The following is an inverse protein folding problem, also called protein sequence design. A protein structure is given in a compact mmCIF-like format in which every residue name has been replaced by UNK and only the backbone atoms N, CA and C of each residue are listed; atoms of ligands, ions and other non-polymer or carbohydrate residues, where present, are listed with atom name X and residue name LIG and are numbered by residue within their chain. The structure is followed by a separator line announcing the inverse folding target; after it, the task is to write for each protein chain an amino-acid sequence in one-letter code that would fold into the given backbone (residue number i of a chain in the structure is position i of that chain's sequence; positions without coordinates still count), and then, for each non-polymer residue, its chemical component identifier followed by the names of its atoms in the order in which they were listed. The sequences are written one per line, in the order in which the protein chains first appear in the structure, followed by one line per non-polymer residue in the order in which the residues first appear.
data_IF_738471879512
#
_entry.id   IF_738471879512
#
_cell.length_a   1.000
_cell.length_b   1.000
_cell.length_c   1.000
_cell.angle_alpha   90.00
_cell.angle_beta   90.00
_cell.angle_gamma   90.00
#
_symmetry.space_group_name_H-M   'P 1'
#
loop_
_entity.id
_entity.type
_entity.pdbx_description
1 polymer ?
#
# COMPACT_ATOMS: atom_id res chain seq x y z
N UNK A 1 -19.91 -17.87 -16.11
CA UNK A 1 -18.45 -17.42 -16.81
C UNK A 1 -17.93 -16.53 -16.17
N UNK A 2 -16.49 -16.26 -16.20
CA UNK A 2 -15.47 -15.20 -15.38
C UNK A 2 -15.84 -14.26 -15.84
N UNK A 3 -16.01 -13.29 -15.40
CA UNK A 3 -16.59 -11.16 -15.57
C UNK A 3 -15.80 -10.77 -16.23
N UNK A 4 -15.73 -9.74 -17.49
CA UNK A 4 -15.04 -9.61 -18.68
C UNK A 4 -14.23 -8.36 -17.58
N UNK A 5 -12.89 -8.29 -18.16
CA UNK A 5 -12.23 -7.50 -17.75
C UNK A 5 -12.69 -5.94 -17.54
N UNK A 6 -13.31 -5.38 -17.87
CA UNK A 6 -14.39 -4.47 -17.39
C UNK A 6 -15.13 -3.66 -16.55
N UNK A 7 -16.29 -5.12 -16.41
CA UNK A 7 -16.63 -5.47 -15.39
C UNK A 7 -16.22 -5.56 -14.12
N UNK A 8 -15.01 -6.34 -14.01
CA UNK A 8 -13.83 -6.32 -13.24
C UNK A 8 -13.39 -4.89 -12.29
N UNK A 9 -12.90 -4.34 -13.18
CA UNK A 9 -12.84 -2.82 -13.19
C UNK A 9 -13.54 -1.98 -12.62
N UNK A 10 -15.04 -1.85 -13.17
CA UNK A 10 -16.01 -1.16 -12.47
C UNK A 10 -16.24 -1.55 -11.04
N UNK A 11 -16.04 -2.72 -10.44
CA UNK A 11 -16.41 -3.50 -9.66
C UNK A 11 -15.16 -2.88 -8.36
N UNK A 12 -14.09 -2.86 -8.67
CA UNK A 12 -12.14 -2.61 -8.01
C UNK A 12 -12.96 -0.80 -7.73
N UNK A 13 -13.63 -0.31 -8.63
CA UNK A 13 -13.23 1.20 -9.08
C UNK A 13 -14.58 1.94 -7.88
N UNK A 14 -16.07 0.95 -7.74
CA UNK A 14 -16.85 0.69 -6.69
C UNK A 14 -16.31 0.85 -5.25
N UNK A 15 -15.54 -0.10 -5.24
CA UNK A 15 -14.85 -0.17 -3.91
C UNK A 15 -13.64 0.55 -3.24
N UNK A 16 -12.98 1.28 -4.23
CA UNK A 16 -12.53 2.57 -4.16
C UNK A 16 -12.83 3.25 -3.78
N UNK A 17 -14.02 3.66 -4.68
CA UNK A 17 -15.00 4.93 -3.82
C UNK A 17 -15.90 4.81 -2.57
N UNK A 18 -16.51 3.38 -2.66
CA UNK A 18 -16.80 3.34 -1.06
C UNK A 18 -15.62 3.29 -0.18
N UNK A 19 -14.80 2.65 -0.16
CA UNK A 19 -13.38 2.92 1.00
C UNK A 19 -12.98 4.02 0.71
N UNK A 20 -12.96 4.84 0.08
CA UNK A 20 -12.44 6.31 0.16
C UNK A 20 -13.60 7.24 1.03
N UNK A 21 -15.20 6.92 0.49
CA UNK A 21 -15.56 7.89 1.74
C UNK A 21 -15.73 7.61 2.41
N UNK A 22 -15.16 6.10 3.12
CA UNK A 22 -15.26 5.33 4.64
C UNK A 22 -14.04 5.91 5.20
N UNK A 23 -12.64 5.80 4.23
CA UNK A 23 -11.41 6.51 4.60
C UNK A 23 -11.66 8.32 5.44
N UNK A 24 -12.06 9.07 4.49
CA UNK A 24 -12.78 10.32 4.76
C UNK A 24 -13.41 10.58 5.64
N UNK A 25 -14.25 10.08 5.89
CA UNK A 25 -15.94 9.81 6.82
C UNK A 25 -14.60 9.08 8.37
N UNK A 26 -13.83 8.33 8.29
CA UNK A 26 -13.10 8.20 9.69
C UNK A 26 -11.87 9.03 9.79
N UNK A 27 -11.53 10.11 8.69
CA UNK A 27 -10.72 11.32 9.30
C UNK A 27 -11.25 12.33 10.35
N UNK A 28 -12.78 12.18 10.43
CA UNK A 28 -13.88 12.98 10.93
C UNK A 28 -13.88 11.94 12.92
N UNK A 29 -13.04 11.32 12.66
CA UNK A 29 -13.69 10.98 14.20
C UNK A 29 -11.87 10.40 14.47
N UNK A 30 -10.82 11.75 15.02
CA UNK A 30 -9.43 11.59 15.51
C UNK A 30 -9.45 10.90 16.63
N UNK A 31 -10.53 10.77 17.36
CA UNK A 31 -10.50 9.91 19.07
C UNK A 31 -10.41 8.49 18.73
N UNK A 32 -10.80 7.18 17.23
CA UNK A 32 -10.78 6.52 16.98
C UNK A 32 -8.52 5.81 17.09
N UNK A 33 -8.35 6.65 16.10
CA UNK A 33 -6.65 6.79 16.10
C UNK A 33 -6.06 6.77 17.16
N UNK A 34 -6.31 8.09 17.87
CA UNK A 34 -5.87 8.26 19.05
C UNK A 34 -6.24 6.65 20.13
N UNK A 35 -7.42 6.37 20.40
CA UNK A 35 -7.50 5.72 21.54
C UNK A 35 -7.27 4.16 21.15
N UNK A 36 -6.82 3.54 19.66
CA UNK A 36 -5.98 2.59 19.19
C UNK A 36 -4.66 2.65 19.49
N UNK A 37 -3.87 3.90 18.74
CA UNK A 37 -2.72 4.55 19.50
C UNK A 37 -2.13 4.38 20.99
N UNK A 38 -3.58 4.51 21.55
CA UNK A 38 -3.26 4.60 23.52
C UNK A 38 -3.37 2.88 23.98
N UNK A 39 -3.67 1.99 23.21
CA UNK A 39 -3.83 0.38 23.48
C UNK A 39 -1.66 -0.34 23.45
N UNK A 40 -0.96 0.76 22.64
CA UNK A 40 0.35 0.68 22.73
C UNK A 40 1.31 1.44 23.47
N UNK A 41 0.81 2.90 24.14
CA UNK A 41 1.27 3.68 24.84
C UNK A 41 1.57 3.50 26.61
N UNK A 42 2.36 3.36 27.19
CA UNK A 42 2.73 3.60 28.47
C UNK A 42 2.52 4.70 29.14
N UNK A 43 1.45 5.20 29.75
CA UNK A 43 1.21 6.32 30.71
C UNK A 43 2.36 6.72 31.32
N UNK A 44 2.81 5.39 32.05
CA UNK A 44 3.13 5.75 33.51
C UNK A 44 4.78 6.26 32.72
N UNK A 45 5.18 5.78 31.78
CA UNK A 45 6.85 5.33 31.33
C UNK A 45 6.71 7.30 30.38
N UNK A 46 5.60 7.35 30.56
CA UNK A 46 5.40 8.39 28.57
C UNK A 46 5.64 8.26 27.24
N UNK A 47 6.00 6.93 26.95
CA UNK A 47 6.18 6.22 25.75
C UNK A 47 5.83 5.50 25.77
N UNK A 48 6.32 4.79 23.72
CA UNK A 48 6.14 3.38 23.75
C UNK A 48 6.76 2.24 24.01
N UNK A 49 6.17 1.60 24.80
CA UNK A 49 7.42 0.27 25.30
C UNK A 49 8.26 -0.49 23.74
N UNK A 50 7.59 -0.51 22.97
CA UNK A 50 8.48 -1.17 21.52
C UNK A 50 9.18 -0.06 21.06
N UNK A 51 8.88 1.26 21.44
CA UNK A 51 9.66 2.09 20.18
C UNK A 51 10.97 1.58 19.35
N UNK A 52 12.06 1.10 20.22
CA UNK A 52 12.95 0.99 20.05
C UNK A 52 13.02 -0.66 20.40
N UNK A 53 12.09 -1.47 20.19
CA UNK A 53 12.29 -3.10 20.18
C UNK A 53 13.10 -3.85 19.02
N UNK A 54 14.43 -4.05 19.21
CA UNK A 54 15.55 -4.74 18.36
C UNK A 54 14.46 -6.04 17.67
N UNK A 55 14.34 -6.55 17.94
CA UNK A 55 13.40 -7.71 17.44
C UNK A 55 12.09 -7.06 16.39
N UNK A 56 11.15 -6.20 17.06
CA UNK A 56 10.22 -5.97 16.10
C UNK A 56 11.43 -5.36 14.75
N UNK A 57 11.96 -4.38 14.85
CA UNK A 57 12.90 -3.59 13.98
C UNK A 57 13.03 -4.90 12.85
N UNK A 58 14.01 -5.78 13.83
CA UNK A 58 14.47 -7.06 12.52
C UNK A 58 13.46 -7.36 12.01
N UNK A 59 12.40 -7.67 12.17
CA UNK A 59 11.44 -8.67 11.98
C UNK A 59 10.11 -7.87 11.22
N UNK A 60 9.71 -7.01 11.73
CA UNK A 60 9.09 -6.46 10.83
C UNK A 60 9.39 -5.09 9.53
N UNK A 61 10.02 -4.89 10.01
CA UNK A 61 10.70 -3.53 9.28
C UNK A 61 11.99 -4.43 8.07
N UNK A 62 13.18 -5.32 8.87
CA UNK A 62 13.92 -5.58 7.56
C UNK A 62 13.60 -7.06 6.99
N UNK A 63 13.31 -7.34 7.57
CA UNK A 63 13.34 -9.26 7.26
C UNK A 63 12.20 -9.28 6.24
N UNK A 64 10.91 -8.64 6.63
CA UNK A 64 9.72 -8.64 5.64
C UNK A 64 9.98 -7.64 4.74
N UNK A 65 10.21 -6.68 4.44
CA UNK A 65 10.89 -6.09 3.55
C UNK A 65 11.72 -6.36 2.59
N UNK A 66 13.18 -7.09 3.65
CA UNK A 66 14.08 -7.62 2.00
C UNK A 66 13.13 -9.08 1.49
N UNK A 67 12.80 -9.79 2.27
CA UNK A 67 11.85 -10.73 1.57
C UNK A 67 10.73 -10.52 0.65
N UNK A 68 9.93 -8.78 0.65
CA UNK A 68 8.75 -8.69 -0.27
C UNK A 68 9.99 -8.39 -1.39
N UNK A 69 11.04 -7.82 -1.13
CA UNK A 69 12.29 -7.45 -2.30
C UNK A 69 13.14 -8.62 -2.89
N UNK A 70 13.37 -9.90 -2.49
CA UNK A 70 13.77 -10.86 -2.90
C UNK A 70 13.01 -11.27 -3.74
N UNK A 71 11.39 -11.90 -3.57
CA UNK A 71 10.32 -11.97 -4.01
C UNK A 71 10.25 -11.20 -5.46
N UNK A 72 10.18 -9.71 -5.61
CA UNK A 72 9.91 -9.13 -6.66
C UNK A 72 10.82 -8.66 -7.64
N UNK A 73 12.18 -9.79 -7.07
CA UNK A 73 13.46 -9.43 -7.63
C UNK A 73 13.42 -10.94 -8.26
N UNK A 74 12.83 -12.06 -7.93
CA UNK A 74 13.05 -13.36 -8.46
C UNK A 74 11.96 -13.18 -9.69
N UNK A 75 10.69 -12.69 -8.96
CA UNK A 75 9.70 -12.96 -10.39
C UNK A 75 9.97 -12.05 -11.01
N UNK A 76 10.58 -11.16 -10.97
CA UNK A 76 11.15 -9.89 -12.24
C UNK A 76 12.37 -10.86 -13.38
N UNK A 77 13.17 -11.67 -12.64
CA UNK A 77 13.76 -12.40 -13.25
C UNK A 77 13.13 -13.60 -14.15
N UNK A 78 12.06 -13.72 -13.84
CA UNK A 78 11.56 -14.90 -13.77
C UNK A 78 10.47 -14.46 -14.88
N UNK A 79 9.76 -13.80 -15.13
CA UNK A 79 8.95 -12.48 -16.56
C UNK A 79 9.86 -12.55 -17.13
N UNK A 80 10.70 -11.70 -16.97
CA UNK A 80 11.80 -11.04 -17.67
C UNK A 80 12.60 -12.57 -18.79
N UNK A 81 12.59 -13.58 -18.37
CA UNK A 81 13.26 -14.88 -18.80
C UNK A 81 11.92 -15.79 -19.84
N UNK A 82 10.83 -15.61 -19.31
CA UNK A 82 9.65 -15.87 -20.01
C UNK A 82 8.83 -15.18 -20.68
N UNK A 83 9.51 -14.02 -20.78
CA UNK A 83 9.04 -12.61 -21.31
C UNK A 83 7.26 -12.65 -21.21
N UNK A 84 6.87 -12.73 -19.84
CA UNK A 84 5.70 -12.75 -19.13
C UNK A 84 5.81 -10.82 -18.49
N UNK A 85 4.98 -10.19 -20.02
CA UNK A 85 5.10 -8.78 -19.62
C UNK A 85 4.08 -8.64 -18.30
N UNK A 86 3.30 -9.09 -18.34
CA UNK A 86 2.25 -9.35 -17.57
C UNK A 86 2.75 -9.56 -15.72
N UNK A 87 3.29 -10.55 -15.93
CA UNK A 87 4.54 -10.57 -14.37
C UNK A 87 5.10 -9.25 -14.34
N UNK A 88 6.10 -8.84 -15.36
CA UNK A 88 7.31 -7.65 -14.97
C UNK A 88 5.86 -6.20 -15.14
N UNK A 89 5.18 -6.24 -15.32
CA UNK A 89 3.89 -5.27 -14.80
C UNK A 89 3.88 -5.40 -13.39
N UNK A 90 3.75 -6.33 -12.58
CA UNK A 90 2.89 -6.95 -11.48
C UNK A 90 4.39 -6.23 -10.32
N UNK A 91 5.72 -6.72 -10.88
CA UNK A 91 6.86 -6.03 -10.46
C UNK A 91 6.74 -4.63 -10.57
N UNK A 92 6.56 -3.70 -11.60
CA UNK A 92 6.47 -2.42 -12.02
C UNK A 92 5.49 -1.65 -10.94
N UNK A 93 4.18 -2.18 -10.90
CA UNK A 93 3.23 -1.86 -9.75
C UNK A 93 3.56 -1.66 -8.44
N UNK A 94 4.13 -3.01 -7.91
CA UNK A 94 5.07 -2.95 -6.58
C UNK A 94 5.98 -1.85 -6.41
N UNK A 95 6.70 -1.81 -7.17
CA UNK A 95 8.00 -0.94 -7.18
C UNK A 95 7.13 0.55 -7.07
N UNK A 96 6.51 1.27 -8.17
CA UNK A 96 6.08 2.43 -8.32
C UNK A 96 4.86 2.82 -7.46
N UNK A 97 3.98 1.70 -6.82
CA UNK A 97 3.12 2.31 -5.50
C UNK A 97 4.21 2.15 -4.46
N UNK A 98 5.41 1.87 -3.90
CA UNK A 98 5.58 1.87 -2.60
C UNK A 98 6.59 3.31 -2.71
N UNK A 99 7.05 3.43 -4.14
CA UNK A 99 7.52 4.60 -4.60
C UNK A 99 6.68 5.97 -4.29
N UNK A 100 5.11 5.75 -4.67
CA UNK A 100 4.60 6.62 -4.25
C UNK A 100 4.37 7.11 -2.96
N UNK A 101 4.07 6.10 -2.65
CA UNK A 101 3.89 6.25 -0.75
C UNK A 101 5.09 6.88 -0.27
N UNK A 102 6.24 6.31 -0.42
CA UNK A 102 7.37 6.71 -0.11
C UNK A 102 7.45 8.44 -0.32
N UNK A 103 7.43 8.76 -1.54
CA UNK A 103 7.32 10.42 -2.02
C UNK A 103 6.44 10.78 -1.00
N UNK A 104 5.04 10.51 -0.86
CA UNK A 104 3.72 11.48 -0.56
C UNK A 104 4.44 11.65 1.14
N UNK A 105 5.20 10.47 1.67
CA UNK A 105 5.42 10.27 3.00
C UNK A 105 6.51 11.85 3.43
N UNK A 106 7.03 11.59 2.17
CA UNK A 106 8.56 12.97 2.48
C UNK A 106 7.95 14.01 1.99
N UNK A 107 6.66 14.53 1.85
CA UNK A 107 5.88 15.56 1.80
C UNK A 107 4.91 16.08 2.62
N UNK A 108 4.82 15.09 3.77
CA UNK A 108 3.89 15.06 4.22
C UNK A 108 4.05 15.67 5.82
N UNK A 109 2.82 16.74 6.33
CA UNK A 109 3.41 17.27 7.56
C UNK A 109 2.99 16.96 8.87
N UNK A 110 2.54 15.56 8.38
CA UNK A 110 1.99 14.99 9.61
C UNK A 110 3.18 13.96 10.44
N UNK A 111 3.24 14.29 11.52
CA UNK A 111 4.24 13.82 12.59
C UNK A 111 3.27 12.30 13.08
N UNK A 112 4.58 11.31 13.84
CA UNK A 112 4.04 10.02 14.23
C UNK A 112 3.52 10.00 15.30
N UNK A 113 2.83 9.35 15.71
CA UNK A 113 2.14 9.32 17.09
C UNK A 113 3.13 9.95 18.66
N UNK A 114 4.65 9.13 18.17
CA UNK A 114 5.17 9.70 19.39
C UNK A 114 5.76 11.15 19.53
N UNK A 115 5.83 11.71 18.77
CA UNK A 115 5.97 13.14 18.48
C UNK A 115 4.55 13.61 19.29
N UNK A 116 3.45 13.90 19.50
CA UNK A 116 1.99 14.06 19.50
C UNK A 116 2.21 14.44 20.76
N UNK A 117 2.09 15.46 21.51
CA UNK A 117 1.40 16.35 22.82
C UNK A 117 0.78 14.60 23.72
N UNK A 118 -0.03 13.79 22.72
CA UNK A 118 -1.24 13.00 23.47
C UNK A 118 -0.48 11.78 23.93
N UNK A 119 1.07 11.36 23.18
CA UNK A 119 1.83 10.54 23.75
C UNK A 119 3.03 11.06 24.09
N UNK A 120 3.54 11.94 24.76
CA UNK A 120 4.74 12.37 25.36
C UNK A 120 5.39 13.47 24.65
N UNK A 121 5.22 13.81 23.02
CA UNK A 121 5.91 14.60 22.17
C UNK A 121 5.66 16.01 22.38
N UNK A 122 5.78 16.84 21.24
CA UNK A 122 5.14 18.72 21.08
C UNK A 122 4.72 18.82 20.48
N UNK A 123 4.45 17.88 19.32
CA UNK A 123 3.70 17.88 18.23
C UNK A 123 1.57 18.40 18.05
N UNK A 124 1.33 19.17 17.62
CA UNK A 124 0.09 18.62 17.69
C UNK A 124 -0.60 18.01 16.26
N UNK A 125 -1.54 17.18 16.72
CA UNK A 125 -2.62 16.99 15.69
C UNK A 125 -3.72 17.17 14.90
N UNK A 126 -3.56 17.35 13.61
CA UNK A 126 -3.99 18.02 12.84
C UNK A 126 -5.33 16.93 11.56
N UNK A 127 -6.22 17.16 11.19
CA UNK A 127 -6.63 16.37 10.33
C UNK A 127 -5.85 17.01 9.03
N UNK A 128 -6.11 15.79 8.28
CA UNK A 128 -5.57 15.20 6.76
C UNK A 128 -5.67 16.72 5.99
N UNK A 129 -6.95 17.46 5.57
CA UNK A 129 -6.91 18.41 5.15
C UNK A 129 -7.21 19.55 5.50
N UNK A 130 -6.82 19.96 7.44
CA UNK A 130 -6.43 20.93 7.69
C UNK A 130 -5.40 21.80 7.24
N UNK A 131 -5.39 23.31 7.64
CA UNK A 131 -4.03 24.29 8.07
C UNK A 131 -3.39 22.98 8.88
N UNK A 132 -1.87 23.78 8.34
CA UNK A 132 -1.09 23.08 9.25
C UNK A 132 -0.45 23.63 10.23
N UNK A 133 -0.56 23.24 11.40
CA UNK A 133 -0.07 24.01 12.58
C UNK A 133 1.07 24.68 12.93
N UNK A 134 1.65 26.08 13.70
CA UNK A 134 2.91 25.69 13.59
C UNK A 134 3.97 24.82 14.29
N UNK A 135 3.17 24.27 15.29
CA UNK A 135 3.54 23.15 16.15
C UNK A 135 3.08 22.01 15.78
N UNK A 136 3.24 21.77 14.01
CA UNK A 136 3.01 20.10 13.41
C UNK A 136 4.06 18.85 13.61
N UNK A 137 5.37 19.62 13.89
CA UNK A 137 6.16 18.72 14.20
C UNK A 137 7.15 18.20 13.05
N UNK A 138 7.45 17.12 13.25
CA UNK A 138 8.87 16.80 12.51
C UNK A 138 8.38 15.99 10.81
N UNK A 139 7.01 15.58 10.89
CA UNK A 139 5.83 15.27 9.97
C UNK A 139 6.94 14.02 9.23
N UNK A 140 6.56 13.74 8.12
CA UNK A 140 7.10 12.57 7.52
C UNK A 140 6.18 11.45 7.85
N UNK A 141 5.10 11.08 8.38
CA UNK A 141 4.37 9.99 8.95
C UNK A 141 3.46 9.64 8.11
N UNK A 142 2.64 10.38 7.13
CA UNK A 142 1.84 9.86 6.71
C UNK A 142 1.94 9.95 5.08
N UNK A 143 1.56 9.12 4.29
CA UNK A 143 1.27 8.06 4.43
C UNK A 143 2.04 6.82 5.03
N UNK A 144 1.44 5.21 6.34
CA UNK A 144 2.62 4.74 6.29
C UNK A 144 3.29 4.15 5.50
N UNK A 145 4.54 4.50 5.27
CA UNK A 145 5.53 3.49 4.20
C UNK A 145 5.96 1.98 4.18
N UNK A 146 6.13 1.85 5.19
CA UNK A 146 6.30 0.05 6.09
C UNK A 146 4.98 -0.65 5.72
N UNK A 147 3.71 -0.27 5.88
CA UNK A 147 2.73 -0.88 5.30
C UNK A 147 2.49 -1.18 4.02
N UNK A 148 3.16 -0.03 3.21
CA UNK A 148 2.85 -0.29 1.34
C UNK A 148 3.58 -1.00 1.20
N UNK A 149 5.04 -1.63 1.74
CA UNK A 149 5.79 -2.86 1.43
C UNK A 149 5.03 -3.80 1.18
N UNK A 150 4.36 -4.56 2.27
CA UNK A 150 3.41 -5.51 2.54
C UNK A 150 2.00 -5.53 1.23
N UNK A 151 1.40 -4.25 1.47
CA UNK A 151 0.51 -4.37 0.28
C UNK A 151 0.75 -4.11 -1.09
N UNK A 152 2.27 -3.88 -1.20
CA UNK A 152 2.41 -3.67 -2.45
C UNK A 152 2.25 -5.12 -3.35
N UNK A 153 2.23 -6.35 -2.52
CA UNK A 153 1.86 -7.61 -3.08
C UNK A 153 0.31 -8.11 -3.33
N UNK A 154 -0.42 -6.69 -3.08
CA UNK A 154 -1.85 -6.84 -3.74
C UNK A 154 -1.35 -6.42 -5.80
N UNK A 155 -0.40 -6.74 -6.32
CA UNK A 155 -0.53 -6.79 -7.46
C UNK A 155 -0.10 -7.92 -7.98
N UNK A 156 0.16 -9.06 -7.24
CA UNK A 156 0.46 -10.35 -7.58
C UNK A 156 -1.04 -10.69 -7.58
N UNK A 157 -2.18 -10.30 -6.98
CA UNK A 157 -3.30 -11.00 -7.18
C UNK A 157 -4.20 -10.57 -8.39
N UNK A 158 -3.71 -8.96 -9.15
CA UNK A 158 -3.98 -8.37 -9.98
C UNK A 158 -3.40 -9.45 -11.33
N UNK A 159 -1.77 -9.76 -11.14
CA UNK A 159 -1.25 -10.36 -12.19
C UNK A 159 -2.10 -12.19 -12.62
N UNK A 160 -2.34 -12.28 -11.00
CA UNK A 160 -2.94 -14.31 -11.65
C UNK A 160 -4.20 -13.95 -11.86
N UNK A 161 -5.07 -12.94 -11.77
CA UNK A 161 -6.37 -12.77 -12.18
C UNK A 161 -6.92 -13.67 -13.36
N UNK A 162 -6.21 -13.24 -14.74
CA UNK A 162 -6.79 -13.93 -15.73
C UNK A 162 -6.61 -15.17 -15.55
N UNK A 163 -5.36 -15.45 -14.82
CA UNK A 163 -5.29 -17.21 -14.63
C UNK A 163 -5.43 -17.96 -13.95
N UNK A 164 -5.57 -17.70 -12.85
CA UNK A 164 -5.51 -18.45 -11.94
C UNK A 164 -6.70 -17.42 -10.56
N UNK A 165 -7.76 -17.29 -11.33
CA UNK A 165 -8.77 -16.68 -10.16
C UNK A 165 -8.49 -16.84 -8.71
N UNK A 166 -9.17 -18.29 -8.16
CA UNK A 166 -9.13 -18.52 -6.66
C UNK A 166 -7.85 -18.12 -6.42
N UNK A 167 -6.56 -17.85 -6.78
CA UNK A 167 -5.01 -17.71 -6.40
C UNK A 167 -4.94 -16.84 -6.24
N UNK A 168 -5.46 -15.79 -7.59
CA UNK A 168 -5.46 -14.23 -7.73
C UNK A 168 -6.29 -13.85 -6.44
N UNK A 169 -7.49 -14.56 -5.81
CA UNK A 169 -8.29 -14.00 -4.70
C UNK A 169 -6.83 -13.88 -3.32
N UNK A 170 -6.64 -15.06 -3.25
CA UNK A 170 -5.83 -15.33 -1.92
C UNK A 170 -4.74 -14.57 -1.86
N UNK A 171 -4.25 -14.25 -3.31
CA UNK A 171 -3.12 -13.37 -2.87
C UNK A 171 -3.39 -11.77 -3.13
N UNK A 172 -4.51 -11.60 -3.18
CA UNK A 172 -4.39 -10.21 -2.73
C UNK A 172 -5.00 -9.91 -1.36
N UNK A 173 -5.60 -10.97 -0.92
CA UNK A 173 -5.83 -11.06 0.45
C UNK A 173 -4.88 -11.53 1.67
N UNK A 174 -4.11 -12.03 0.99
CA UNK A 174 -2.34 -12.26 1.45
C UNK A 174 -1.79 -10.85 1.60
N UNK A 175 -1.63 -10.17 0.25
CA UNK A 175 -1.13 -8.76 0.53
C UNK A 175 -1.74 -7.76 1.20
N UNK A 176 -3.14 -7.72 1.26
CA UNK A 176 -3.82 -7.05 2.15
C UNK A 176 -3.43 -7.37 3.80
N UNK A 177 -3.33 -8.47 4.18
CA UNK A 177 -3.27 -9.07 5.46
C UNK A 177 -1.27 -8.79 5.51
N UNK A 178 -0.31 -8.71 4.88
CA UNK A 178 0.79 -8.49 5.16
C UNK A 178 1.32 -6.98 5.23
N UNK A 179 0.26 -6.24 4.40
CA UNK A 179 0.49 -4.83 4.89
C UNK A 179 0.21 -4.28 6.20
N UNK A 180 -1.09 -4.44 6.54
CA UNK A 180 -2.02 -4.85 7.69
C UNK A 180 -0.83 -5.70 8.86
N UNK A 181 -0.30 -6.31 9.11
CA UNK A 181 0.37 -7.04 10.16
C UNK A 181 1.70 -5.82 9.99
N UNK A 182 2.52 -5.11 9.33
CA UNK A 182 3.47 -4.61 9.02
C UNK A 182 2.91 -3.26 9.45
N UNK A 183 1.92 -3.21 9.10
CA UNK A 183 1.28 -1.56 9.45
C UNK A 183 0.96 -1.87 11.12
N UNK A 184 0.52 -2.75 11.78
CA UNK A 184 0.17 -2.88 13.43
C UNK A 184 1.64 -2.67 13.82
N UNK A 185 2.50 -3.72 13.49
CA UNK A 185 4.25 -3.37 14.13
C UNK A 185 4.70 -2.08 14.10
N UNK A 186 4.13 -0.69 13.46
CA UNK A 186 4.58 0.32 13.49
C UNK A 186 3.86 0.62 14.51
N UNK A 187 2.44 0.82 14.54
CA UNK A 187 1.69 1.04 15.05
C UNK A 187 1.75 0.57 16.28
N UNK A 188 2.29 -0.46 17.24
CA UNK A 188 2.90 -0.74 18.66
C UNK A 188 4.07 -0.50 18.57
N UNK A 189 5.03 0.29 17.55
CA UNK A 189 6.45 1.05 17.96
C UNK A 189 5.82 2.63 18.00
N UNK A 190 4.71 3.32 17.96
CA UNK A 190 4.40 4.55 18.22
C UNK A 190 4.62 5.33 16.69
N UNK A 191 4.92 4.50 15.55
CA UNK A 191 5.49 4.87 14.29
C UNK A 191 4.25 5.40 13.70
N UNK A 192 2.98 5.01 13.19
CA UNK A 192 2.21 5.16 12.31
C UNK A 192 0.90 5.32 13.30
N UNK A 193 -0.45 5.88 12.89
CA UNK A 193 -2.03 5.38 13.32
C UNK A 193 -1.98 4.71 12.11
N UNK A 194 -3.59 4.09 12.75
CA UNK A 194 -4.42 2.74 11.91
C UNK A 194 -4.51 3.47 10.32
N UNK A 195 -4.86 4.81 10.59
CA UNK A 195 -5.32 5.75 9.25
C UNK A 195 -4.28 6.00 8.32
N UNK A 196 -3.19 6.04 8.94
CA UNK A 196 -2.24 5.73 7.82
C UNK A 196 -1.66 5.10 6.98
N UNK A 197 -2.20 3.35 7.84
CA UNK A 197 -1.91 2.39 7.22
C UNK A 197 -3.15 2.33 5.80
N UNK A 198 -3.97 2.50 6.55
CA UNK A 198 -4.93 1.94 5.64
C UNK A 198 -4.86 2.75 4.52
N UNK A 199 -4.93 4.34 4.34
CA UNK A 199 -4.38 5.45 3.22
C UNK A 199 -3.46 4.22 2.38
N UNK A 200 -2.56 3.70 3.14
CA UNK A 200 -1.09 3.52 2.22
C UNK A 200 -2.01 1.90 1.68
N UNK A 201 -2.58 1.33 1.95
CA UNK A 201 -3.27 0.21 1.36
C UNK A 201 -3.99 0.85 0.12
N UNK A 202 -4.84 2.00 0.56
CA UNK A 202 -5.77 2.19 -0.40
C UNK A 202 -4.71 3.12 -1.93
N UNK A 203 -4.33 3.88 -1.37
CA UNK A 203 -3.10 3.99 -2.36
C UNK A 203 -2.44 2.72 -3.23
N UNK A 204 -2.26 1.68 -2.86
CA UNK A 204 -1.21 1.00 -3.25
C UNK A 204 -2.54 -0.11 -4.37
N UNK A 205 -3.89 0.04 -3.45
CA UNK A 205 -4.84 -0.86 -4.57
C UNK A 205 -4.97 -0.10 -5.86
N UNK A 206 -5.20 1.26 -5.63
CA UNK A 206 -5.70 2.61 -6.87
C UNK A 206 -4.48 2.31 -7.55
N UNK A 207 -3.62 2.28 -7.76
CA UNK A 207 -2.13 2.21 -8.60
C UNK A 207 -2.63 0.86 -9.10
N UNK A 208 -2.64 -0.63 -8.31
CA UNK A 208 -2.80 -1.86 -8.87
C UNK A 208 -4.09 -1.49 -10.04
N UNK A 209 -4.80 -0.96 -9.38
CA UNK A 209 -6.21 -1.03 -10.51
C UNK A 209 -5.74 0.12 -11.52
N UNK A 210 -5.36 1.06 -11.33
CA UNK A 210 -5.01 2.10 -12.04
C UNK A 210 -3.97 1.82 -13.59
N UNK A 211 -3.39 0.66 -13.12
CA UNK A 211 -1.90 0.61 -13.66
C UNK A 211 -2.27 -1.20 -15.18
N UNK A 212 -3.03 -2.03 -14.09
CA UNK A 212 -3.31 -3.21 -14.58
C UNK A 212 -5.00 -3.05 -15.91
N UNK A 213 -5.64 -1.67 -14.87
CA UNK A 213 -6.85 -1.47 -16.13
C UNK A 213 -6.41 -1.54 -17.57
N UNK A 214 -5.02 0.04 -17.31
CA UNK A 214 -4.25 0.71 -18.13
C UNK A 214 -4.06 -0.56 -19.65
N UNK A 215 -3.38 -1.72 -18.04
CA UNK A 215 -2.99 -2.96 -19.24
C UNK A 215 -3.83 -3.68 -20.03
N UNK A 216 -4.94 -4.30 -19.49
CA UNK A 216 -5.89 -5.12 -20.02
C UNK A 216 -7.09 -4.35 -21.14
N UNK A 217 -7.36 -3.12 -20.72
CA UNK A 217 -8.26 -2.30 -21.68
C UNK A 217 -7.75 -1.38 -22.28
N UNK A 218 -6.21 -1.06 -22.52
CA UNK A 218 -6.44 0.02 -23.74
C UNK A 218 -4.68 -0.74 -24.39
N UNK A 219 -3.75 -1.45 -23.55
CA UNK A 219 -2.57 -1.58 -24.22
C UNK A 219 -2.79 -3.43 -24.85
N UNK A 220 -3.07 -4.06 -24.18
CA UNK A 220 -3.64 -5.75 -25.13
C UNK A 220 -4.43 -5.47 -26.10
N UNK A 221 -5.85 -4.69 -26.07
CA UNK A 221 -6.56 -4.35 -27.03
C UNK A 221 -5.97 -4.05 -28.27
N UNK A 222 -4.65 -2.70 -27.94
CA UNK A 222 -4.15 -2.45 -29.43
C UNK A 222 -2.88 -3.00 -29.98
N UNK A 223 -2.37 -3.73 -28.96
CA UNK A 223 -1.54 -4.92 -29.38
C UNK A 223 -1.72 -5.86 -30.36
N UNK A 224 -3.13 -6.07 -29.86
CA UNK A 224 -3.74 -7.17 -30.80
C UNK A 224 -4.56 -6.63 -32.21
N UNK A 225 -4.90 -5.53 -32.26
CA UNK A 225 -5.14 -5.22 -33.53
C UNK A 225 -4.36 -4.77 -34.35
N UNK A 226 -2.79 -4.19 -34.01
CA UNK A 226 -1.54 -4.27 -34.60
C UNK A 226 -1.38 -5.41 -35.22
N UNK A 227 -1.37 -6.59 -34.38
CA UNK A 227 -0.52 -7.81 -34.72
C UNK A 227 -1.72 -8.52 -35.86
N UNK A 228 -2.99 -8.00 -35.75
CA UNK A 228 -3.97 -8.50 -36.94
C UNK A 228 -3.53 -7.51 -38.54
N UNK A 229 -3.42 -6.20 -38.43
CA UNK A 229 -2.86 -5.28 -39.45
C UNK A 229 -1.71 -5.57 -40.21
N UNK A 230 -0.76 -5.85 -39.63
CA UNK A 230 0.47 -6.08 -40.14
C UNK A 230 1.37 -7.24 -39.26
N UNK A 231 0.59 -8.40 -40.37
CA UNK A 231 1.03 -9.76 -39.81
C UNK A 231 2.49 -10.25 -39.78
N UNK A 232 3.69 -9.18 -40.70
CA UNK A 232 4.33 -9.52 -41.01
C UNK A 232 5.81 -8.84 -40.03
N UNK A 233 5.10 -8.45 -39.44
CA UNK A 233 5.54 -7.59 -37.48
C UNK A 233 6.13 -8.35 -36.25
N UNK A 234 5.75 -9.95 -36.61
CA UNK A 234 5.53 -10.05 -35.40
C UNK A 234 7.48 -10.41 -34.96
N UNK A 235 7.45 -9.17 -34.15
CA UNK A 235 8.50 -9.87 -33.14
C UNK A 235 8.78 -10.68 -31.88
N UNK A 236 9.15 -11.51 -32.71
CA UNK A 236 9.57 -13.03 -31.66
C UNK A 236 10.34 -12.33 -30.69
#
# INVERSE_FOLDING_TARGET
MPASPADFYRRQLLWLLGSLLLLWWLERFPALDLRLQQLFFDPASGHFPLQNAHWLDLLNHQLAKYLIVAAGVLLGVQGWRRRDYRQLLAVAVMLLATALVSWLKQKSAHSCPWDLQAFGGHASRFGLFAAVPLDAGPGRCFPGGHASAGFSLLALGFWQRPLRPTLARRLFWLGGAAGMLMGLGQMARGAHFLSHNLWSGWLVWLACCLLFAGHDLLWQPWRQRLATRLPRLSLD
#
